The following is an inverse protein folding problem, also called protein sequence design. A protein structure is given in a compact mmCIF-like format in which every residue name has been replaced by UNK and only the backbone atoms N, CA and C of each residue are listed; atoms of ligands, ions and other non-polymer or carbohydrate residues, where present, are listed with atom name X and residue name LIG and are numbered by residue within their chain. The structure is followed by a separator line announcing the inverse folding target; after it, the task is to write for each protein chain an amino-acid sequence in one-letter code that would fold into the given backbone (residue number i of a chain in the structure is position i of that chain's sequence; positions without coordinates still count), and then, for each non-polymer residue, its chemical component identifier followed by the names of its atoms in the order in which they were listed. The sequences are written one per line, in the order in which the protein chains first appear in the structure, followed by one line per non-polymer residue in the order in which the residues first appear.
data_IF_788777819922
#
_entry.id   IF_788777819922
#
_cell.length_a   1.000
_cell.length_b   1.000
_cell.length_c   1.000
_cell.angle_alpha   90.00
_cell.angle_beta   90.00
_cell.angle_gamma   90.00
#
_symmetry.space_group_name_H-M   'P 1'
#
loop_
_entity.id
_entity.type
_entity.pdbx_description
1 polymer ?
#
# COMPACT_ATOMS: atom_id res chain seq x y z
N UNK A 1 12.93 4.40 -1.95
CA UNK A 1 11.56 3.64 -1.33
C UNK A 1 11.52 2.15 -2.02
N UNK A 2 10.19 1.75 -1.14
CA UNK A 2 9.43 0.49 -1.18
C UNK A 2 7.91 0.74 -1.62
N UNK A 3 7.14 -0.16 -2.37
CA UNK A 3 5.87 -0.46 -2.13
C UNK A 3 5.52 -1.49 -1.79
N UNK A 4 4.75 -2.04 -0.25
CA UNK A 4 4.55 -3.05 0.29
C UNK A 4 3.15 -3.44 -0.34
N UNK A 5 2.80 -5.12 0.09
CA UNK A 5 1.43 -5.41 -0.37
C UNK A 5 1.38 -6.50 0.94
N UNK A 6 0.69 -5.71 2.30
CA UNK A 6 0.09 -6.94 2.90
C UNK A 6 -0.90 -8.66 2.32
N UNK A 7 -0.24 -9.07 1.94
CA UNK A 7 -0.96 -9.91 1.30
C UNK A 7 -1.96 -11.01 1.45
N UNK A 8 -2.34 -11.95 0.42
CA UNK A 8 -3.68 -13.04 0.62
C UNK A 8 -4.52 -12.15 1.20
N UNK A 9 -5.19 -11.11 0.49
CA UNK A 9 -6.11 -10.36 0.20
C UNK A 9 -7.59 -12.10 0.16
N UNK A 10 -8.72 -11.52 1.00
CA UNK A 10 -9.96 -12.95 0.94
C UNK A 10 -10.23 -13.23 -0.17
N UNK A 11 -10.16 -11.82 -0.51
CA UNK A 11 -10.71 -11.75 -2.40
C UNK A 11 -9.95 -12.23 -3.21
N UNK A 12 -9.49 -13.54 -4.04
CA UNK A 12 -8.34 -14.00 -4.91
C UNK A 12 -8.58 -13.20 -5.81
N UNK A 13 -9.14 -12.25 -6.51
CA UNK A 13 -8.61 -11.55 -7.58
C UNK A 13 -8.35 -10.15 -7.45
N UNK A 14 -8.64 -9.66 -6.32
CA UNK A 14 -7.73 -8.58 -5.62
C UNK A 14 -6.54 -9.02 -5.31
N UNK A 15 -5.75 -9.98 -4.82
CA UNK A 15 -5.15 -10.68 -4.34
C UNK A 15 -3.99 -10.62 -5.88
N UNK A 16 -4.16 -11.49 -6.62
CA UNK A 16 -4.06 -11.52 -8.10
C UNK A 16 -3.66 -10.19 -8.70
N UNK A 17 -4.20 -9.16 -8.80
CA UNK A 17 -4.31 -8.08 -9.24
C UNK A 17 -3.27 -7.60 -8.68
N UNK A 18 -3.37 -7.68 -7.56
CA UNK A 18 -2.22 -6.35 -6.38
C UNK A 18 -0.71 -7.35 -7.02
N UNK A 19 -0.40 -8.51 -7.18
CA UNK A 19 0.79 -9.17 -8.10
C UNK A 19 0.95 -8.38 -9.31
N UNK A 20 0.16 -8.90 -9.70
CA UNK A 20 0.20 -7.89 -11.43
C UNK A 20 0.93 -6.69 -11.41
N UNK A 21 0.05 -5.67 -10.46
CA UNK A 21 0.41 -4.09 -10.40
C UNK A 21 2.03 -4.07 -9.84
N UNK A 22 2.30 -4.65 -8.60
CA UNK A 22 3.41 -4.68 -8.77
C UNK A 22 4.63 -5.20 -9.18
N UNK A 23 4.48 -6.32 -9.79
CA UNK A 23 5.45 -6.50 -11.12
C UNK A 23 5.27 -5.69 -12.20
N UNK A 24 4.52 -4.52 -12.68
CA UNK A 24 4.34 -3.45 -13.47
C UNK A 24 5.34 -2.58 -12.79
N UNK A 25 5.00 -2.35 -11.47
CA UNK A 25 5.37 -0.92 -10.88
C UNK A 25 7.08 -1.43 -10.59
N UNK A 26 7.55 -2.66 -10.96
CA UNK A 26 9.37 -3.07 -10.44
C UNK A 26 9.67 -2.96 -12.04
N UNK A 27 8.82 -3.21 -12.77
CA UNK A 27 9.81 -3.99 -14.11
C UNK A 27 9.71 -2.78 -14.78
N UNK A 28 8.57 -1.30 -15.07
CA UNK A 28 8.36 -0.72 -15.86
C UNK A 28 8.86 0.50 -15.05
N UNK A 29 8.75 0.71 -13.47
CA UNK A 29 9.34 2.23 -13.24
C UNK A 29 10.52 2.23 -11.48
N UNK A 30 11.58 0.59 -12.00
CA UNK A 30 12.70 0.45 -11.17
C UNK A 30 12.19 0.68 -9.71
N UNK A 31 10.91 0.52 -8.79
CA UNK A 31 10.33 0.55 -7.75
C UNK A 31 10.54 -0.27 -6.66
N UNK A 32 11.31 -0.71 -6.18
CA UNK A 32 10.90 -1.68 -5.11
C UNK A 32 9.97 -2.04 -4.63
N UNK A 33 9.27 -3.35 -4.81
CA UNK A 33 8.43 -3.93 -3.97
C UNK A 33 8.38 -5.06 -3.10
N UNK A 34 7.23 -5.42 -1.88
CA UNK A 34 8.03 -6.52 -1.18
C UNK A 34 6.35 -7.22 -1.26
N UNK A 35 6.25 -8.22 -0.40
CA UNK A 35 5.12 -8.82 0.06
C UNK A 35 5.40 -9.11 1.59
N UNK A 36 4.62 -8.70 2.30
CA UNK A 36 4.18 -9.49 3.54
C UNK A 36 3.20 -10.46 3.46
N UNK A 37 2.59 -11.35 3.58
CA UNK A 37 2.00 -12.91 3.08
C UNK A 37 1.25 -12.68 4.96
N UNK A 38 0.15 -12.55 4.79
CA UNK A 38 -0.36 -12.26 6.55
C UNK A 38 -1.54 -13.81 6.73
N UNK A 39 -1.43 -14.33 7.35
CA UNK A 39 -1.97 -15.58 7.67
C UNK A 39 -2.53 -16.36 6.20
N UNK A 40 -1.00 -16.67 5.21
CA UNK A 40 -1.12 -17.40 4.05
C UNK A 40 -2.13 -17.94 3.52
N UNK A 41 -3.07 -17.33 2.55
CA UNK A 41 -3.98 -18.07 2.44
C UNK A 41 -4.33 -18.52 0.99
N UNK A 42 -3.86 -18.27 -0.12
CA UNK A 42 -3.92 -18.34 -1.37
C UNK A 42 -2.57 -19.62 -1.94
N UNK A 43 -2.27 -20.28 -0.79
CA UNK A 43 -0.69 -21.16 -1.17
C UNK A 43 0.25 -20.33 -1.81
N UNK A 44 1.27 -21.20 -2.59
CA UNK A 44 2.47 -20.59 -3.26
C UNK A 44 2.29 -19.65 -3.92
N UNK A 45 3.01 -18.48 -3.95
CA UNK A 45 2.85 -17.00 -5.00
C UNK A 45 3.76 -17.25 -6.09
N UNK A 46 3.30 -16.57 -6.92
CA UNK A 46 4.13 -16.91 -8.68
C UNK A 46 5.79 -16.33 -8.30
N UNK A 47 6.05 -16.40 -9.13
CA UNK A 47 7.78 -16.06 -9.14
C UNK A 47 7.43 -14.64 -9.20
N UNK A 48 8.00 -13.81 -8.05
CA UNK A 48 7.92 -12.25 -7.86
C UNK A 48 8.84 -11.65 -7.14
N UNK A 49 9.04 -10.51 -8.34
CA UNK A 49 11.22 -9.48 -8.27
C UNK A 49 11.19 -9.43 -7.09
N UNK A 50 10.43 -9.18 -5.93
CA UNK A 50 10.90 -8.63 -4.33
C UNK A 50 10.53 -9.16 -3.66
N UNK A 51 10.75 -9.05 -2.10
CA UNK A 51 11.12 -9.59 -1.54
C UNK A 51 9.75 -10.13 -0.84
N UNK A 52 10.15 -11.58 -0.19
CA UNK A 52 8.70 -12.29 0.12
C UNK A 52 8.93 -12.42 1.83
N UNK A 53 8.02 -12.23 2.94
CA UNK A 53 7.83 -12.38 4.12
C UNK A 53 6.61 -13.33 4.47
N UNK A 54 6.56 -14.27 5.41
CA UNK A 54 5.60 -14.58 6.29
C UNK A 54 5.58 -13.70 7.80
N UNK A 55 4.13 -13.28 8.01
CA UNK A 55 3.89 -12.65 8.99
C UNK A 55 2.41 -12.98 9.59
N UNK A 56 2.39 -12.09 11.25
CA UNK A 56 1.32 -12.49 11.44
C UNK A 56 0.41 -10.91 11.59
N UNK A 57 -0.58 -10.61 11.69
CA UNK A 57 -1.18 -9.63 11.65
C UNK A 57 -1.05 -8.84 12.82
N UNK A 58 -0.77 -9.30 13.75
CA UNK A 58 -0.40 -8.77 14.99
C UNK A 58 1.03 -8.24 14.88
N UNK A 59 1.58 -8.49 14.38
CA UNK A 59 3.16 -8.09 14.28
C UNK A 59 3.46 -7.27 13.27
N UNK A 60 2.69 -7.24 12.17
CA UNK A 60 1.86 -6.02 11.02
C UNK A 60 2.04 -4.75 11.63
N UNK A 61 1.29 -5.01 12.74
CA UNK A 61 0.27 -4.23 13.34
C UNK A 61 0.95 -3.17 14.19
N UNK A 62 2.07 -3.97 15.27
CA UNK A 62 2.32 -3.47 15.79
C UNK A 62 3.99 -2.77 15.42
N UNK A 63 4.14 -3.23 14.35
CA UNK A 63 5.31 -2.30 13.69
C UNK A 63 5.28 -1.32 12.71
N UNK A 64 4.34 -1.44 11.68
CA UNK A 64 3.65 -1.07 10.82
C UNK A 64 2.67 0.43 11.05
N UNK A 65 1.81 0.24 11.65
CA UNK A 65 0.65 0.59 12.09
C UNK A 65 0.04 1.28 13.19
N UNK A 66 0.11 0.80 14.13
CA UNK A 66 0.00 1.10 15.65
C UNK A 66 0.78 2.56 16.30
N UNK A 67 2.05 2.28 16.02
CA UNK A 67 3.18 2.90 16.37
C UNK A 67 3.39 4.39 15.96
N UNK A 68 3.11 4.29 14.70
CA UNK A 68 3.87 5.24 13.29
C UNK A 68 3.19 6.72 13.13
N UNK A 69 3.55 7.80 13.78
CA UNK A 69 3.10 8.61 14.03
C UNK A 69 2.92 9.93 12.89
N UNK A 70 3.78 9.11 11.70
CA UNK A 70 3.93 9.55 10.53
C UNK A 70 2.11 9.40 10.09
N UNK A 71 1.96 8.00 9.78
CA UNK A 71 0.58 7.52 9.16
C UNK A 71 -0.26 7.78 9.94
N UNK A 72 -0.12 8.04 11.45
CA UNK A 72 -1.44 8.34 12.32
C UNK A 72 -1.75 9.94 11.88
N UNK A 73 -0.63 10.70 11.59
CA UNK A 73 -1.12 11.99 11.16
C UNK A 73 -1.95 12.17 9.99
N UNK A 74 -1.87 11.26 8.96
CA UNK A 74 -2.29 11.10 7.22
C UNK A 74 -3.60 10.35 7.46
N UNK A 75 -3.66 9.42 8.06
CA UNK A 75 -5.08 8.60 8.07
C UNK A 75 -6.12 9.61 9.10
N UNK A 76 -7.64 9.71 8.74
CA UNK A 76 -8.60 10.67 9.41
C UNK A 76 -8.87 9.67 10.58
N UNK A 77 -8.40 8.58 10.85
CA UNK A 77 -8.92 7.69 12.00
C UNK A 77 -8.10 7.25 12.58
N UNK A 78 -8.16 6.71 13.81
CA UNK A 78 -6.97 5.76 14.36
C UNK A 78 -6.25 4.29 13.65
N UNK A 79 -5.88 4.16 13.94
CA UNK A 79 -5.25 3.22 13.43
C UNK A 79 -6.16 1.72 13.62
N UNK A 80 -6.81 1.43 15.46
CA UNK A 80 -7.99 0.67 15.37
C UNK A 80 -8.62 0.98 14.59
N UNK A 81 -9.39 1.88 14.12
CA UNK A 81 -10.47 2.07 13.36
C UNK A 81 -10.15 1.87 12.23
N UNK A 82 -9.28 2.13 11.61
CA UNK A 82 -8.59 1.59 10.08
C UNK A 82 -8.67 -0.12 10.11
N UNK A 83 -7.81 -0.63 10.83
CA UNK A 83 -7.40 -1.85 10.81
C UNK A 83 -8.00 -2.96 11.87
N UNK A 84 -8.91 -2.59 12.39
CA UNK A 84 -9.52 -3.61 13.24
C UNK A 84 -11.28 -3.39 12.86
N UNK A 85 -11.60 -4.47 12.83
CA UNK A 85 -13.31 -5.01 12.68
C UNK A 85 -13.71 -5.85 13.39
N UNK A 86 -14.35 -5.73 14.82
CA UNK A 86 -15.14 -7.04 15.27
C UNK A 86 -14.18 -6.69 16.25
N UNK A 87 -12.90 -6.28 16.65
CA UNK A 87 -11.80 -6.58 17.42
C UNK A 87 -10.88 -7.30 16.52
N UNK A 88 -10.74 -7.56 15.60
CA UNK A 88 -10.48 -8.93 15.01
C UNK A 88 -8.97 -7.70 14.07
N UNK A 89 -7.72 -7.52 13.71
CA UNK A 89 -7.14 -7.39 12.63
C UNK A 89 -7.55 -7.63 11.32
N UNK A 90 -7.71 -6.51 10.15
CA UNK A 90 -7.98 -6.77 8.91
C UNK A 90 -6.80 -6.06 8.27
N UNK A 91 -6.01 -6.53 7.86
CA UNK A 91 -5.05 -6.23 7.29
C UNK A 91 -4.39 -6.28 5.80
N UNK A 92 -4.61 -8.06 6.00
CA UNK A 92 -4.79 -8.48 4.35
C UNK A 92 -5.35 -8.09 3.31
N UNK A 93 -4.35 -7.80 2.32
CA UNK A 93 -4.97 -7.11 0.79
C UNK A 93 -4.86 -5.46 1.30
N UNK A 94 -4.04 -4.70 2.10
CA UNK A 94 -4.02 -3.16 1.98
C UNK A 94 -2.54 -3.38 1.79
N UNK A 95 -1.90 -2.24 1.18
CA UNK A 95 -0.75 -1.94 0.36
C UNK A 95 -0.37 -0.44 1.50
N UNK A 96 1.48 -0.53 1.62
CA UNK A 96 1.69 0.86 2.24
C UNK A 96 3.10 1.01 1.19
N UNK A 97 2.75 2.37 1.76
CA UNK A 97 4.67 3.33 0.77
C UNK A 97 5.71 3.31 1.78
N UNK A 98 6.75 2.78 2.42
CA UNK A 98 7.48 2.55 2.84
C UNK A 98 8.51 3.02 2.35
N UNK A 99 9.48 4.03 3.21
CA UNK A 99 10.95 4.87 2.88
C UNK A 99 11.83 3.93 3.04
N UNK A 100 12.86 4.59 2.25
CA UNK A 100 14.04 3.73 2.48
C UNK A 100 14.81 3.23 3.91
N UNK A 101 14.78 3.94 4.87
CA UNK A 101 14.91 3.93 6.40
C UNK A 101 13.71 2.78 6.83
N UNK A 102 12.85 1.85 6.55
CA UNK A 102 11.79 0.92 6.61
C UNK A 102 10.66 1.68 7.54
N UNK A 103 10.44 3.14 7.47
CA UNK A 103 9.16 3.37 7.81
C UNK A 103 7.82 2.91 6.81
N UNK A 104 6.49 3.03 7.32
CA UNK A 104 5.64 3.17 6.64
C UNK A 104 5.24 4.77 6.41
N UNK A 105 4.79 5.33 4.99
CA UNK A 105 4.54 7.02 5.49
C UNK A 105 3.33 6.98 4.86
N UNK A 106 2.61 5.78 4.24
CA UNK A 106 0.90 5.85 3.64
C UNK A 106 0.84 4.45 3.61
N UNK A 107 -0.08 3.90 3.90
CA UNK A 107 -1.13 2.82 3.98
C UNK A 107 -2.40 3.05 3.28
N UNK A 108 -3.21 1.99 3.00
CA UNK A 108 -4.24 2.03 2.25
C UNK A 108 -4.87 1.28 3.28
N UNK A 109 -6.65 2.07 3.80
CA UNK A 109 -7.08 1.23 5.22
C UNK A 109 -8.47 0.65 4.16
N UNK A 110 -8.51 0.76 3.32
CA UNK A 110 -9.65 -0.57 2.15
C UNK A 110 -8.82 -1.22 1.37
N UNK A 111 -8.89 -2.55 1.47
CA UNK A 111 -7.95 -3.21 0.70
C UNK A 111 -8.84 -3.58 -1.02
N UNK A 112 -10.00 -3.16 -1.37
CA UNK A 112 -10.44 -3.46 -2.63
C UNK A 112 -10.24 -2.48 -3.19
N UNK A 113 -11.29 -2.17 -3.97
CA UNK A 113 -11.80 -0.96 -5.15
C UNK A 113 -12.83 0.01 -4.48
N UNK A 114 -12.60 1.57 -4.87
CA UNK A 114 -13.27 2.96 -4.68
C UNK A 114 -14.83 2.29 -4.63
N UNK A 115 -15.58 1.05 -6.10
CA UNK A 115 -16.53 0.91 -6.14
C UNK A 115 -17.30 -0.19 -5.63
N UNK A 116 -16.13 -0.57 -4.17
CA UNK A 116 -17.48 -1.65 -3.45
C UNK A 116 -17.20 -0.70 -2.27
N UNK A 117 -17.34 0.39 -2.25
CA UNK A 117 -16.80 1.49 -0.88
C UNK A 117 -18.36 2.60 -1.37
N UNK A 118 -17.78 3.87 0.25
CA UNK A 118 -18.75 4.61 -0.34
C UNK A 118 -18.01 5.59 -1.36
N UNK A 119 -18.68 6.70 -1.65
CA UNK A 119 -18.08 7.91 -2.36
C UNK A 119 -17.18 8.28 -1.93
N UNK A 120 -15.89 8.91 -2.28
CA UNK A 120 -15.32 9.88 -1.44
C UNK A 120 -13.87 9.18 -0.82
N UNK A 121 -13.51 7.64 -0.96
CA UNK A 121 -12.80 7.06 -0.46
C UNK A 121 -11.48 6.82 -1.58
N UNK A 122 -11.82 6.72 -2.68
CA UNK A 122 -10.52 6.65 -3.58
C UNK A 122 -9.42 6.95 -3.23
N UNK A 123 -8.67 7.58 -2.40
CA UNK A 123 -7.32 8.06 -1.91
C UNK A 123 -7.32 6.85 -0.80
N UNK A 124 -7.69 6.21 -0.32
CA UNK A 124 -8.06 4.89 0.62
C UNK A 124 -7.80 3.75 0.20
N UNK A 125 -8.14 3.38 -1.27
CA UNK A 125 -8.66 2.33 -1.35
C UNK A 125 -6.86 1.28 -2.08
N UNK A 126 -6.80 -0.07 -1.72
CA UNK A 126 -5.42 -0.38 -2.53
C UNK A 126 -5.63 -0.80 -3.70
N UNK A 127 -6.34 -1.15 -4.33
CA UNK A 127 -6.47 -1.43 -5.66
C UNK A 127 -6.27 -0.15 -6.86
N UNK A 128 -7.30 0.64 -6.25
CA UNK A 128 -6.96 2.28 -7.00
C UNK A 128 -6.04 2.35 -6.93
N UNK A 129 -5.04 2.81 -5.90
CA UNK A 129 -3.87 2.78 -5.65
C UNK A 129 -2.81 2.13 -6.58
N UNK A 130 -2.57 1.30 -6.37
CA UNK A 130 -1.84 0.46 -7.10
C UNK A 130 -2.26 0.08 -8.70
N UNK A 131 -3.12 0.29 -9.44
CA UNK A 131 -3.50 0.58 -10.82
C UNK A 131 -2.99 2.08 -11.27
N UNK A 132 -3.29 2.97 -10.11
CA UNK A 132 -2.62 4.20 -10.25
C UNK A 132 -1.42 4.07 -10.73
N UNK A 133 -0.33 4.17 -9.68
CA UNK A 133 0.66 3.79 -9.54
C UNK A 133 1.54 2.87 -10.72
N UNK A 134 1.21 1.75 -11.11
CA UNK A 134 1.52 1.34 -12.03
C UNK A 134 1.96 2.02 -13.55
N UNK A 135 0.12 2.27 -13.38
CA UNK A 135 0.33 3.01 -15.36
C UNK A 135 1.28 4.55 -14.77
N UNK A 136 1.21 5.25 -13.29
CA UNK A 136 1.80 6.50 -13.11
C UNK A 136 1.94 6.94 -11.91
N UNK A 137 3.41 6.33 -11.29
CA UNK A 137 4.15 6.54 -9.86
C UNK A 137 3.48 7.64 -9.41
N UNK A 138 3.80 8.75 -10.18
CA UNK A 138 3.58 10.41 -9.84
C UNK A 138 2.09 10.88 -9.76
N UNK A 139 1.26 10.09 -10.01
CA UNK A 139 -0.13 10.57 -10.19
C UNK A 139 -0.81 10.17 -8.47
N UNK A 140 -0.06 9.32 -7.49
CA UNK A 140 -0.01 9.13 -6.37
C UNK A 140 1.02 9.45 -5.24
N UNK A 141 2.32 8.67 -5.92
CA UNK A 141 3.22 9.39 -4.53
C UNK A 141 4.87 10.18 -5.35
N UNK A 142 5.47 10.73 -4.70
CA UNK A 142 6.46 11.08 -5.19
C UNK A 142 7.79 10.01 -4.76
N UNK A 143 8.00 9.44 -5.91
CA UNK A 143 9.64 8.12 -5.50
C UNK A 143 10.75 8.37 -5.03
N UNK A 144 10.50 10.07 -4.86
CA UNK A 144 12.22 10.45 -4.31
C UNK A 144 11.69 10.91 -2.92
N UNK A 145 10.58 11.21 -2.47
CA UNK A 145 10.31 11.31 -0.73
C UNK A 145 8.91 10.83 -0.44
N UNK A 146 8.27 9.97 -1.19
CA UNK A 146 7.11 9.06 -0.21
C UNK A 146 6.25 10.37 0.10
N UNK A 147 5.92 11.63 -0.15
CA UNK A 147 4.94 12.08 -0.01
C UNK A 147 3.98 11.69 -0.99
N UNK A 148 2.40 11.53 -0.23
CA UNK A 148 1.32 11.58 -1.04
C UNK A 148 1.12 12.58 -1.88
N UNK A 149 0.55 12.65 -3.40
CA UNK A 149 0.60 13.21 -4.46
C UNK A 149 -1.02 13.16 -4.51
N UNK A 150 -2.05 14.53 -5.12
CA UNK A 150 -3.33 14.29 -5.30
C UNK A 150 -3.17 14.11 -7.33
N UNK A 151 -2.22 13.87 -7.66
CA UNK A 151 -1.78 13.69 -9.39
C UNK A 151 -1.68 15.24 -9.77
N UNK A 152 -2.21 16.12 -9.53
CA UNK A 152 -2.24 17.85 -10.14
C UNK A 152 -0.98 18.52 -9.80
N UNK A 153 0.28 17.77 -8.92
CA UNK A 153 1.25 18.56 -9.23
C UNK A 153 2.37 18.28 -9.94
N UNK A 154 2.28 19.98 -10.35
CA UNK A 154 3.78 19.50 -11.39
C UNK A 154 5.46 19.95 -10.88
N UNK A 155 5.61 19.86 -9.53
CA UNK A 155 6.24 19.57 -8.94
C UNK A 155 5.75 19.38 -7.40
N UNK A 156 6.80 18.09 -7.06
CA UNK A 156 6.69 17.65 -5.64
C UNK A 156 6.33 18.28 -4.43
N UNK A 157 5.58 18.70 -3.35
CA UNK A 157 5.16 19.55 -2.28
C UNK A 157 6.41 18.93 -1.08
N UNK A 158 6.64 18.15 -1.47
CA UNK A 158 8.10 17.72 0.14
C UNK A 158 9.37 17.95 -0.28
N UNK A 159 9.84 17.74 -1.74
CA UNK A 159 10.95 18.06 -2.06
C UNK A 159 11.40 18.75 -3.37
N UNK A 160 10.54 18.92 -3.76
CA UNK A 160 10.67 19.96 -5.04
C UNK A 160 11.19 19.59 -5.83
N UNK A 161 10.65 17.81 -5.98
CA UNK A 161 11.52 17.28 -7.81
C UNK A 161 10.44 17.33 -8.77
N UNK A 162 10.55 17.66 -10.09
CA UNK A 162 9.59 17.76 -11.18
C UNK A 162 9.19 16.44 -11.41
N UNK A 163 7.93 16.46 -11.40
CA UNK A 163 7.02 15.65 -11.39
C UNK A 163 6.30 14.96 -13.11
N UNK A 164 6.60 15.71 -14.15
CA UNK A 164 6.42 16.11 -15.49
C UNK A 164 6.92 14.76 -16.40
#
# INVERSE_FOLDING_TARGET
MRVRYYADAEVRNWHKQALRCLTTVHDQHDITVEIERIDEQHGQLPEFPGEVRSTTPEDVYERDLKRNQTLNKRINETPSQAYKRHGTLEIAGNVAVVADEGSVEWASTLPGYVDGYMPGVESETAMDFLEDIAADPNSRICTECCVQLDGSEQFCPGCGTDLS
#
